data_IF_227026374918
#
_entry.id   IF_227026374918
#
_cell.length_a   1.000
_cell.length_b   1.000
_cell.length_c   1.000
_cell.angle_alpha   90.00
_cell.angle_beta   90.00
_cell.angle_gamma   90.00
#
_symmetry.space_group_name_H-M   'P 1'
#
loop_
_entity.id
_entity.type
_entity.pdbx_description
1 polymer ?
#
# COMPACT_ATOMS: atom_id res chain seq x y z
N UNK A 1 9.23 0.57 -7.71
CA UNK A 1 8.97 1.49 -8.22
C UNK A 1 7.97 1.89 -9.02
N UNK A 2 7.35 2.75 -8.83
CA UNK A 2 6.18 2.57 -10.27
C UNK A 2 6.43 2.27 -11.17
N UNK A 3 6.22 2.05 -12.19
CA UNK A 3 4.52 1.33 -12.17
C UNK A 3 4.36 0.22 -11.83
N UNK A 4 6.01 -0.67 -11.58
CA UNK A 4 6.13 -1.97 -10.58
C UNK A 4 5.20 -1.85 -9.08
N UNK A 5 5.07 -0.81 -8.61
CA UNK A 5 5.01 -1.03 -7.07
C UNK A 5 5.78 -1.42 -6.49
N UNK A 6 7.16 -1.79 -6.93
CA UNK A 6 8.18 -2.36 -5.26
C UNK A 6 8.83 -1.47 -4.76
N UNK A 7 9.66 -2.28 -4.07
CA UNK A 7 9.81 -1.52 -2.69
C UNK A 7 11.60 -0.74 -3.82
N UNK A 8 11.67 0.24 -3.88
CA UNK A 8 13.28 0.36 -3.99
C UNK A 8 14.44 -0.06 -3.34
N UNK A 9 14.36 -0.25 -1.55
CA UNK A 9 15.09 -1.38 -1.08
C UNK A 9 15.43 -2.50 -1.16
N UNK A 10 13.95 -3.62 -1.21
CA UNK A 10 14.31 -4.67 -1.15
C UNK A 10 13.59 -5.24 -2.39
N UNK A 11 13.11 -4.60 -3.51
CA UNK A 11 12.82 -5.14 -4.48
C UNK A 11 11.08 -5.96 -4.13
N UNK A 12 10.45 -6.36 -2.66
CA UNK A 12 9.49 -6.42 -2.68
C UNK A 12 8.10 -5.87 -2.77
N UNK A 13 6.84 -6.23 -3.07
CA UNK A 13 5.93 -5.59 -3.49
C UNK A 13 5.79 -4.30 -2.46
N UNK A 14 5.42 -2.97 -2.90
CA UNK A 14 5.50 -2.18 -1.64
C UNK A 14 3.94 -1.83 -1.40
N UNK A 15 3.46 -1.34 -0.17
CA UNK A 15 4.63 -1.36 1.25
C UNK A 15 4.66 -2.44 1.37
N UNK A 16 5.90 -2.80 1.27
CA UNK A 16 6.94 -4.30 2.29
C UNK A 16 6.63 -4.18 3.87
N UNK A 17 7.19 -4.82 4.33
CA UNK A 17 6.91 -5.24 5.95
C UNK A 17 7.89 -3.68 6.95
N UNK A 18 9.39 -3.53 5.71
CA UNK A 18 10.12 -2.50 6.53
C UNK A 18 9.41 -0.97 6.11
N UNK A 19 8.54 -0.83 4.95
CA UNK A 19 7.46 0.36 4.63
C UNK A 19 6.81 0.77 5.45
N UNK A 20 6.01 -0.68 5.72
CA UNK A 20 5.18 -0.37 6.90
C UNK A 20 5.32 0.04 7.78
N UNK A 21 6.33 -0.48 8.56
CA UNK A 21 6.94 -0.15 9.82
C UNK A 21 7.41 1.65 9.87
N UNK A 22 7.90 1.91 9.03
CA UNK A 22 8.41 3.14 8.94
C UNK A 22 7.32 4.31 8.12
N UNK A 23 6.38 3.95 7.91
CA UNK A 23 5.21 4.82 7.47
C UNK A 23 4.21 4.95 9.06
N UNK A 24 4.24 3.16 9.32
CA UNK A 24 3.28 3.79 10.83
C UNK A 24 4.20 4.31 12.11
N UNK A 25 5.07 4.71 11.95
CA UNK A 25 6.73 5.65 12.61
C UNK A 25 6.02 6.87 12.71
N UNK A 26 6.39 7.07 11.06
CA UNK A 26 6.07 8.74 10.85
C UNK A 26 4.76 9.29 11.00
N UNK A 27 4.07 8.28 10.95
CA UNK A 27 2.11 8.62 11.04
C UNK A 27 1.95 8.34 12.42
N UNK A 28 2.86 7.90 13.10
CA UNK A 28 2.13 7.64 14.79
C UNK A 28 1.23 8.63 15.04
N UNK A 29 1.31 10.13 15.01
CA UNK A 29 0.76 11.06 15.94
C UNK A 29 -0.80 11.41 15.08
N UNK A 30 -0.81 11.22 13.71
CA UNK A 30 -1.79 10.60 12.86
C UNK A 30 -2.13 9.72 12.07
N UNK A 31 -2.91 8.61 12.72
CA UNK A 31 -3.22 7.18 11.76
C UNK A 31 -3.64 7.30 10.80
N UNK A 32 -5.21 8.80 11.05
CA UNK A 32 -5.98 9.30 9.62
C UNK A 32 -4.96 9.41 8.63
N UNK A 33 -3.98 10.41 8.93
CA UNK A 33 -3.40 10.90 7.58
C UNK A 33 -2.43 9.76 7.06
N UNK A 34 -2.48 8.75 7.37
CA UNK A 34 -1.54 7.50 6.95
C UNK A 34 -2.45 6.67 6.10
N UNK A 35 -3.77 5.88 6.50
CA UNK A 35 -4.46 5.75 6.04
C UNK A 35 -5.41 6.70 4.49
N UNK A 36 -5.09 8.01 4.78
CA UNK A 36 -5.49 8.87 3.71
C UNK A 36 -4.07 8.53 2.20
N UNK A 37 -3.11 9.03 3.08
CA UNK A 37 -2.07 8.71 1.98
C UNK A 37 -2.18 7.12 1.47
N UNK A 38 -2.31 6.72 1.95
CA UNK A 38 -2.14 5.08 1.83
C UNK A 38 -3.83 4.46 0.32
N UNK A 39 -4.95 5.36 0.67
CA UNK A 39 -5.59 5.27 -0.11
C UNK A 39 -5.43 5.82 -1.21
N UNK A 40 -4.67 7.01 -1.09
CA UNK A 40 -4.01 7.66 -2.81
C UNK A 40 -3.37 6.53 -3.25
N UNK A 41 -2.20 5.83 -2.52
CA UNK A 41 -1.90 5.13 -3.11
C UNK A 41 -2.24 3.77 -3.74
N UNK A 42 -3.52 3.45 -2.79
CA UNK A 42 -4.73 2.23 -3.50
C UNK A 42 -5.13 2.52 -4.69
N UNK A 43 -5.49 3.76 -5.01
CA UNK A 43 -6.12 4.29 -6.08
C UNK A 43 -5.03 4.10 -7.41
N UNK A 44 -3.75 4.54 -7.02
CA UNK A 44 -2.89 4.81 -8.30
C UNK A 44 -2.47 3.88 -8.88
N UNK A 45 -2.35 2.26 -7.69
CA UNK A 45 -2.07 1.27 -7.81
C UNK A 45 -2.60 0.23 -8.83
N UNK A 46 -3.90 0.41 -8.47
CA UNK A 46 -4.96 -0.27 -8.69
C UNK A 46 -4.91 0.63 -10.71
N UNK A 47 -4.36 1.69 -10.88
CA UNK A 47 -4.92 2.02 -12.43
C UNK A 47 -3.44 1.35 -13.13
N UNK A 48 -2.15 1.57 -12.45
CA UNK A 48 -0.61 0.99 -12.40
C UNK A 48 -0.45 -0.66 -13.38
N UNK A 49 -1.32 -1.46 -11.98
CA UNK A 49 -0.57 -2.71 -11.89
C UNK A 49 -2.44 -3.67 -12.92
N UNK A 50 -3.30 -2.53 -13.18
CA UNK A 50 -4.59 -3.31 -14.28
C UNK A 50 -3.74 -3.30 -15.28
N UNK A 51 -2.82 -2.09 -15.63
CA UNK A 51 -2.55 -2.24 -17.13
C UNK A 51 -1.07 -2.46 -17.13
N UNK A 52 -0.63 -3.05 -16.33
CA UNK A 52 0.47 -3.80 -16.29
C UNK A 52 0.51 -5.24 -16.51
N UNK A 53 -0.53 -6.08 -15.72
CA UNK A 53 -1.29 -7.29 -15.97
C UNK A 53 -2.94 -7.43 -16.07
N UNK A 54 -3.31 -7.00 -17.37
CA UNK A 54 -4.79 -7.66 -17.19
C UNK A 54 -5.24 -8.61 -16.67
N UNK A 55 -4.29 -9.86 -17.00
CA UNK A 55 -4.93 -11.24 -16.73
C UNK A 55 -3.60 -12.00 -15.65
N UNK A 56 -4.04 -12.93 -14.88
CA UNK A 56 -5.37 -12.13 -14.11
C UNK A 56 -5.12 -10.87 -13.45
N UNK A 57 -6.07 -9.73 -13.29
CA UNK A 57 -5.61 -8.31 -12.93
C UNK A 57 -6.02 -8.56 -11.23
N UNK A 58 -5.14 -7.62 -10.66
CA UNK A 58 -4.90 -8.15 -9.35
C UNK A 58 -6.37 -7.78 -8.28
N UNK A 59 -6.74 -8.72 -7.77
CA UNK A 59 -8.00 -8.54 -6.32
C UNK A 59 -8.06 -7.75 -5.62
N UNK A 60 -9.04 -6.85 -6.28
CA UNK A 60 -9.75 -5.81 -4.69
C UNK A 60 -9.16 -5.95 -3.36
N UNK A 61 -9.57 -7.44 -2.85
CA UNK A 61 -9.63 -7.78 -1.37
C UNK A 61 -7.86 -7.61 -1.18
N UNK A 62 -6.69 -8.34 -2.40
CA UNK A 62 -5.41 -8.33 -1.99
C UNK A 62 -4.46 -6.96 -2.33
N UNK A 63 -5.57 -5.53 -2.96
CA UNK A 63 -4.78 -4.50 -2.94
C UNK A 63 -5.08 -3.61 -1.72
N UNK A 64 -6.07 -4.27 -1.62
CA UNK A 64 -7.38 -3.87 0.10
C UNK A 64 -6.04 -3.78 1.33
N UNK A 65 -5.67 -5.10 1.46
CA UNK A 65 -4.88 -6.17 2.32
C UNK A 65 -3.60 -5.59 2.23
N UNK A 66 -3.00 -5.25 0.66
CA UNK A 66 -1.57 -3.98 0.70
C UNK A 66 -1.65 -3.17 1.01
N UNK A 67 -2.75 -2.17 0.96
CA UNK A 67 -2.80 -0.69 1.58
C UNK A 67 -3.03 -0.26 2.54
N UNK A 68 -4.30 -0.86 2.82
CA UNK A 68 -5.24 -0.56 3.67
C UNK A 68 -5.74 -1.41 4.93
N UNK A 69 -6.06 -2.54 4.78
CA UNK A 69 -5.85 -3.33 6.19
C UNK A 69 -4.91 -3.45 6.95
N UNK A 70 -3.94 -2.26 6.91
CA UNK A 70 -2.86 -2.60 8.31
C UNK A 70 -2.74 -0.79 8.66
N UNK A 71 -3.45 0.08 7.84
CA UNK A 71 -3.41 1.45 8.42
C UNK A 71 -4.09 1.83 9.65
N UNK A 72 -5.09 0.91 9.83
CA UNK A 72 -6.12 0.74 10.61
C UNK A 72 -5.70 0.73 12.00
N UNK A 73 -5.87 1.52 13.13
CA UNK A 73 -5.30 1.31 14.28
C UNK A 73 -6.69 0.35 15.54
N UNK A 74 -6.10 -0.67 15.97
CA UNK A 74 -7.15 -1.72 16.10
C UNK A 74 -6.93 -1.10 17.74
N UNK A 75 -8.56 -0.75 17.74
CA UNK A 75 -8.81 -0.35 18.69
C UNK A 75 -8.47 -1.30 20.32
N UNK A 76 -7.42 -0.76 21.14
CA UNK A 76 -7.42 -2.25 22.33
C UNK A 76 -8.35 -0.89 23.18
#
# INVERSE_FOLDING_TARGET
>A
MRPLWLCRVCAAAWPCPPARLLLGMEYRRDPVALSVYMAGCLFDATADLINLNPSPAPSPADLFDRFLAWTARRRT
#
